data_IF_639814636009
#
_entry.id   IF_639814636009
#
_cell.length_a   1.000
_cell.length_b   1.000
_cell.length_c   1.000
_cell.angle_alpha   90.00
_cell.angle_beta   90.00
_cell.angle_gamma   90.00
#
_symmetry.space_group_name_H-M   'P 1'
#
loop_
_entity.id
_entity.type
_entity.pdbx_description
1 polymer ?
#
# COMPACT_ATOMS: atom_id res chain seq x y z
N UNK A 1 -44.44 9.81 -17.41
CA UNK A 1 -44.02 10.93 -18.76
C UNK A 1 -43.19 11.76 -17.28
N UNK A 2 -44.11 12.23 -16.60
CA UNK A 2 -42.86 13.90 -15.98
C UNK A 2 -42.19 13.45 -15.00
N UNK A 3 -41.82 12.39 -14.68
CA UNK A 3 -40.76 11.96 -13.70
C UNK A 3 -39.67 11.81 -14.64
N UNK A 4 -39.78 10.95 -15.85
CA UNK A 4 -39.13 10.61 -16.51
C UNK A 4 -38.30 11.82 -17.42
N UNK A 5 -38.72 12.99 -17.52
CA UNK A 5 -38.64 14.21 -18.26
C UNK A 5 -37.69 14.85 -17.49
N UNK A 6 -37.68 14.92 -15.89
CA UNK A 6 -37.03 14.84 -14.34
C UNK A 6 -35.70 14.77 -14.62
N UNK A 7 -35.56 13.02 -14.79
CA UNK A 7 -34.53 12.19 -15.12
C UNK A 7 -33.65 12.59 -16.05
N UNK A 8 -34.09 12.92 -17.19
CA UNK A 8 -33.61 13.07 -18.11
C UNK A 8 -32.76 14.73 -18.20
N UNK A 9 -33.57 15.63 -17.89
CA UNK A 9 -33.49 16.36 -17.37
C UNK A 9 -32.13 16.84 -16.82
N UNK A 10 -31.98 16.55 -15.25
CA UNK A 10 -31.12 16.39 -14.42
C UNK A 10 -29.69 15.72 -14.41
N UNK A 11 -29.60 14.68 -15.39
CA UNK A 11 -28.38 13.98 -16.13
C UNK A 11 -28.08 14.62 -17.36
N UNK A 12 -28.69 15.79 -17.71
CA UNK A 12 -27.93 16.44 -18.92
C UNK A 12 -26.79 17.55 -18.88
N UNK A 13 -26.75 18.19 -17.63
CA UNK A 13 -25.56 18.81 -17.70
C UNK A 13 -24.14 18.02 -17.36
N UNK A 14 -24.66 16.44 -17.11
CA UNK A 14 -23.28 16.01 -16.22
C UNK A 14 -22.88 15.22 -17.88
N UNK A 15 -24.02 15.12 -18.72
CA UNK A 15 -23.58 14.84 -20.09
C UNK A 15 -23.03 15.71 -20.93
N UNK A 16 -22.97 16.54 -20.77
CA UNK A 16 -22.70 18.20 -21.49
C UNK A 16 -21.10 18.69 -21.47
N UNK A 17 -21.05 18.02 -20.09
CA UNK A 17 -19.83 18.34 -18.92
C UNK A 17 -18.32 17.45 -19.42
N UNK A 18 -19.16 15.87 -19.13
CA UNK A 18 -18.45 14.73 -19.60
C UNK A 18 -17.99 14.70 -20.97
N UNK A 19 -18.77 15.07 -22.10
CA UNK A 19 -18.70 15.53 -23.75
C UNK A 19 -17.69 16.23 -23.39
N UNK A 20 -17.72 17.85 -23.16
CA UNK A 20 -16.93 18.37 -22.79
C UNK A 20 -14.95 17.92 -22.60
N UNK A 21 -15.68 17.23 -21.88
CA UNK A 21 -14.10 16.76 -21.42
C UNK A 21 -13.19 15.76 -21.96
N UNK A 22 -14.33 14.86 -22.58
CA UNK A 22 -13.68 13.91 -23.90
C UNK A 22 -13.17 14.28 -24.44
N UNK A 23 -13.67 15.69 -25.28
CA UNK A 23 -13.26 16.13 -26.12
C UNK A 23 -11.97 17.09 -26.07
N UNK A 24 -11.44 17.47 -24.60
CA UNK A 24 -10.37 17.99 -24.26
C UNK A 24 -9.54 17.06 -23.82
N UNK A 25 -9.82 15.76 -23.63
CA UNK A 25 -9.06 14.39 -23.67
C UNK A 25 -8.34 13.90 -24.64
N UNK A 26 -9.02 13.77 -26.17
CA UNK A 26 -9.04 13.13 -27.44
C UNK A 26 -7.78 14.46 -28.08
N UNK A 27 -7.88 15.49 -27.43
CA UNK A 27 -6.79 17.16 -27.99
C UNK A 27 -5.73 16.70 -27.48
N UNK A 28 -5.77 15.70 -26.29
CA UNK A 28 -4.12 16.07 -25.64
C UNK A 28 -3.68 14.97 -26.17
N UNK A 29 -4.36 14.03 -26.32
CA UNK A 29 -3.54 12.78 -26.86
C UNK A 29 -2.97 13.22 -28.27
N UNK A 30 -1.50 13.23 -28.42
CA UNK A 30 -0.54 13.39 -29.54
C UNK A 30 -0.99 11.99 -30.44
N UNK A 31 -1.63 12.99 -31.85
CA UNK A 31 -1.83 11.81 -32.68
C UNK A 31 -0.62 11.26 -33.50
N UNK A 32 -0.41 10.29 -33.40
CA UNK A 32 0.28 8.94 -33.65
C UNK A 32 -0.34 8.62 -35.29
N UNK A 33 0.41 9.53 -36.03
CA UNK A 33 0.22 9.28 -38.03
C UNK A 33 1.46 7.65 -37.97
N UNK A 34 0.79 7.13 -38.91
CA UNK A 34 1.57 5.97 -39.41
C UNK A 34 1.16 4.58 -38.61
N UNK A 35 1.13 3.62 -39.41
CA UNK A 35 0.75 2.82 -40.64
C UNK A 35 0.27 1.52 -40.62
N UNK A 36 -0.30 0.77 -41.82
CA UNK A 36 -0.64 -0.26 -42.08
C UNK A 36 -0.02 -1.47 -41.30
N UNK A 37 -0.66 -2.20 -40.39
CA UNK A 37 -0.71 -3.84 -40.12
C UNK A 37 -1.16 -4.01 -38.98
N UNK A 38 -2.33 -4.69 -39.13
CA UNK A 38 -3.29 -5.83 -38.22
C UNK A 38 -2.22 -7.09 -38.01
N UNK A 39 -1.75 -6.92 -36.67
CA UNK A 39 -0.70 -7.93 -35.88
C UNK A 39 -2.37 -8.07 -34.79
N UNK A 40 -2.98 -9.38 -34.56
CA UNK A 40 -3.63 -9.93 -33.76
C UNK A 40 -3.81 -10.11 -32.36
N UNK A 41 -2.89 -9.35 -31.91
CA UNK A 41 -2.70 -9.20 -30.38
C UNK A 41 -2.51 -7.98 -29.84
N UNK A 42 -3.70 -6.75 -29.71
CA UNK A 42 -3.19 -5.99 -28.67
C UNK A 42 -3.69 -6.25 -27.50
N UNK A 43 -2.56 -6.39 -26.49
CA UNK A 43 -2.91 -6.00 -25.25
C UNK A 43 -3.48 -4.95 -24.99
N UNK A 44 -4.78 -5.16 -23.57
CA UNK A 44 -5.53 -3.23 -23.26
C UNK A 44 -3.93 -2.29 -23.00
N UNK A 45 -4.07 -1.45 -24.08
CA UNK A 45 -3.03 -0.89 -23.45
C UNK A 45 -3.28 0.07 -22.43
N UNK A 46 -3.03 -0.55 -21.89
CA UNK A 46 -3.08 0.43 -20.24
C UNK A 46 -2.54 1.53 -19.67
N UNK A 47 -3.13 2.81 -20.19
CA UNK A 47 -2.98 4.35 -20.22
C UNK A 47 -1.85 4.60 -19.09
N UNK A 48 -2.06 3.56 -18.49
CA UNK A 48 -1.09 3.88 -17.19
C UNK A 48 -0.36 2.59 -16.27
N UNK A 49 0.76 2.95 -16.44
CA UNK A 49 2.37 1.63 -16.01
C UNK A 49 1.61 1.64 -14.20
N UNK A 50 2.51 0.22 -14.26
CA UNK A 50 2.39 0.52 -12.41
C UNK A 50 3.84 1.55 -12.33
N UNK A 51 3.39 2.55 -11.15
CA UNK A 51 4.39 3.76 -10.72
C UNK A 51 4.13 5.12 -11.43
N UNK A 52 2.90 5.03 -12.36
CA UNK A 52 2.70 6.23 -13.12
C UNK A 52 1.73 6.95 -11.71
N UNK A 53 2.13 8.19 -11.53
CA UNK A 53 1.54 9.43 -10.56
C UNK A 53 -0.05 9.78 -11.32
N UNK A 54 -1.20 8.74 -10.90
CA UNK A 54 -1.85 8.43 -10.94
C UNK A 54 -2.62 9.45 -9.87
N UNK A 55 -2.60 9.74 -8.59
CA UNK A 55 -2.42 10.75 -8.03
C UNK A 55 -2.37 12.08 -8.08
N UNK A 56 -1.89 12.76 -9.45
CA UNK A 56 -1.76 13.98 -10.05
C UNK A 56 -3.04 14.10 -10.42
N UNK A 57 -4.11 13.14 -11.26
CA UNK A 57 -5.58 13.51 -11.54
C UNK A 57 -6.29 13.37 -10.83
N UNK A 58 -6.07 12.61 -9.75
CA UNK A 58 -7.24 12.90 -8.81
C UNK A 58 -7.48 14.37 -8.04
N UNK A 59 -6.56 15.42 -8.30
CA UNK A 59 -7.14 16.98 -8.54
C UNK A 59 -8.04 17.33 -9.20
N UNK A 60 -8.60 16.55 -10.63
CA UNK A 60 -9.50 16.97 -11.02
C UNK A 60 -10.44 16.06 -10.90
N UNK A 61 -10.46 15.07 -10.01
CA UNK A 61 -11.56 14.34 -9.16
C UNK A 61 -12.32 15.03 -8.31
N UNK A 62 -13.87 15.32 -8.14
CA UNK A 62 -14.47 16.09 -7.32
C UNK A 62 -13.91 15.72 -5.64
N UNK A 63 -14.01 17.32 -5.15
CA UNK A 63 -12.63 16.56 -3.57
C UNK A 63 -13.61 16.30 -2.62
N UNK A 64 -14.91 15.68 -2.97
CA UNK A 64 -15.67 14.56 -1.90
C UNK A 64 -15.28 13.20 -2.35
N UNK A 65 -14.74 12.44 -3.61
CA UNK A 65 -14.99 11.61 -4.28
C UNK A 65 -13.28 10.53 -4.08
N UNK A 66 -12.17 11.91 -3.72
CA UNK A 66 -10.93 11.40 -3.56
C UNK A 66 -10.99 11.40 -1.98
N UNK A 67 -11.26 11.58 -0.82
CA UNK A 67 -11.47 11.61 0.14
C UNK A 67 -11.75 9.76 0.21
N UNK A 68 -13.62 9.77 -0.73
CA UNK A 68 -13.91 8.50 -0.68
C UNK A 68 -13.19 7.05 -1.40
N UNK A 69 -12.34 7.58 -1.78
CA UNK A 69 -11.36 6.64 -2.72
C UNK A 69 -9.92 6.44 -1.74
N UNK A 70 -9.63 7.04 -0.81
CA UNK A 70 -8.42 7.32 -0.04
C UNK A 70 -8.98 6.10 1.38
N UNK A 71 -10.25 6.31 1.84
CA UNK A 71 -10.46 5.39 2.73
C UNK A 71 -10.58 3.92 2.64
N UNK A 72 -10.80 3.62 1.26
CA UNK A 72 -10.95 2.31 0.35
C UNK A 72 -9.54 1.46 0.23
N UNK A 73 -8.91 2.84 -0.14
CA UNK A 73 -6.98 2.03 -0.15
C UNK A 73 -6.42 2.30 1.38
N UNK A 74 -6.77 2.66 2.56
CA UNK A 74 -6.09 2.59 3.38
C UNK A 74 -6.67 1.29 4.26
N UNK A 75 -8.35 0.91 3.78
CA UNK A 75 -8.85 -0.05 4.39
C UNK A 75 -8.21 -1.56 3.90
N UNK A 76 -8.51 -1.07 2.29
CA UNK A 76 -7.37 -2.66 1.75
C UNK A 76 -6.10 -3.15 2.26
N UNK A 77 -5.35 -1.82 2.91
CA UNK A 77 -3.53 -2.57 3.16
C UNK A 77 -3.57 -2.80 4.61
N UNK A 78 -4.71 -2.51 5.58
CA UNK A 78 -4.27 -3.57 7.07
C UNK A 78 -4.99 -5.12 6.95
N UNK A 79 -4.10 -5.51 5.62
CA UNK A 79 -4.39 -7.67 6.09
C UNK A 79 -4.04 -7.58 7.64
N UNK A 80 -4.65 -7.96 8.53
CA UNK A 80 -3.96 -8.86 9.76
C UNK A 80 -3.73 -10.24 9.17
N UNK A 81 -2.31 -10.71 9.01
CA UNK A 81 -1.33 -11.73 8.94
C UNK A 81 -0.82 -12.70 10.99
N UNK A 82 -1.56 -13.76 10.47
CA UNK A 82 -0.73 -14.72 11.22
C UNK A 82 0.60 -14.95 11.90
N UNK A 83 1.08 -14.69 13.12
CA UNK A 83 2.87 -14.49 13.37
C UNK A 83 2.90 -16.03 13.55
N UNK A 84 4.04 -16.84 12.83
CA UNK A 84 4.57 -17.92 12.82
C UNK A 84 5.15 -17.81 13.84
N UNK A 85 6.62 -16.46 14.05
CA UNK A 85 8.11 -17.08 15.01
C UNK A 85 8.14 -15.60 14.84
N UNK A 86 8.69 -15.21 15.71
CA UNK A 86 10.08 -13.53 15.85
C UNK A 86 11.32 -14.63 15.76
N UNK A 87 11.99 -13.97 14.58
CA UNK A 87 12.93 -14.35 14.27
C UNK A 87 14.16 -13.79 15.16
N UNK A 88 14.24 -12.07 14.81
CA UNK A 88 14.93 -11.28 15.61
C UNK A 88 14.63 -10.08 16.03
N UNK A 89 15.50 -8.93 16.73
CA UNK A 89 15.08 -7.97 16.80
C UNK A 89 16.48 -7.11 16.35
N UNK A 90 15.95 -6.01 16.01
CA UNK A 90 16.75 -4.46 15.79
C UNK A 90 16.42 -3.41 16.39
N UNK A 91 17.29 -2.68 16.83
CA UNK A 91 17.17 -1.37 17.14
C UNK A 91 17.17 -0.33 16.06
N UNK A 92 16.58 0.14 15.40
CA UNK A 92 17.68 0.93 14.01
C UNK A 92 18.13 2.11 15.21
N UNK A 93 19.59 2.39 14.35
CA UNK A 93 20.01 3.62 14.71
C UNK A 93 19.27 5.01 14.47
N UNK A 94 18.25 5.58 14.88
CA UNK A 94 17.89 6.67 15.15
C UNK A 94 18.69 8.30 14.43
N UNK A 95 18.30 7.89 12.95
CA UNK A 95 18.87 9.19 12.46
C UNK A 95 18.24 10.40 12.28
N UNK A 96 16.76 10.67 12.54
CA UNK A 96 15.96 11.34 12.61
C UNK A 96 15.52 11.47 14.22
N UNK A 97 14.43 12.34 14.28
CA UNK A 97 14.06 12.94 15.41
C UNK A 97 12.68 12.19 15.88
N UNK A 98 12.71 10.54 15.16
CA UNK A 98 11.85 9.66 16.03
C UNK A 98 12.31 8.64 16.66
N UNK A 99 11.34 8.74 17.19
CA UNK A 99 11.92 8.00 18.67
C UNK A 99 12.15 6.25 18.10
N UNK A 100 13.54 6.04 18.77
CA UNK A 100 13.91 4.29 18.17
C UNK A 100 12.68 3.29 18.50
N UNK A 101 12.22 2.92 17.46
CA UNK A 101 11.29 2.04 17.54
C UNK A 101 12.12 0.79 17.38
N UNK A 102 11.54 -0.02 18.02
CA UNK A 102 12.02 -1.47 18.16
C UNK A 102 11.45 -2.77 16.91
N UNK A 103 12.19 -3.03 16.23
CA UNK A 103 11.36 -3.64 15.20
C UNK A 103 11.78 -5.28 14.83
N UNK A 104 10.83 -6.07 14.90
CA UNK A 104 10.96 -8.00 14.99
C UNK A 104 10.55 -8.27 13.28
N UNK A 105 11.86 -8.89 13.35
CA UNK A 105 11.80 -9.89 12.41
C UNK A 105 11.05 -10.73 12.38
N UNK A 106 9.73 -10.83 11.83
CA UNK A 106 8.86 -11.61 11.79
C UNK A 106 8.57 -12.69 10.58
N UNK A 107 8.51 -13.88 11.20
CA UNK A 107 7.93 -14.77 10.40
C UNK A 107 6.39 -15.37 9.81
N UNK A 108 5.82 -14.86 8.71
CA UNK A 108 4.32 -15.53 8.99
C UNK A 108 3.91 -16.70 8.53
N UNK A 109 2.63 -17.35 8.91
CA UNK A 109 2.08 -18.69 8.60
C UNK A 109 1.87 -18.31 7.06
N UNK A 110 2.48 -19.17 6.44
CA UNK A 110 1.84 -19.85 5.06
C UNK A 110 2.89 -19.44 4.38
N UNK A 111 3.68 -18.38 4.63
CA UNK A 111 4.65 -17.39 3.75
C UNK A 111 6.05 -17.80 3.73
N UNK A 112 6.53 -17.96 2.89
CA UNK A 112 8.27 -18.39 2.81
C UNK A 112 9.29 -17.03 2.88
N UNK A 113 8.62 -15.69 3.17
CA UNK A 113 9.15 -14.19 3.13
C UNK A 113 8.91 -13.82 4.72
N UNK A 114 10.04 -13.25 4.76
CA UNK A 114 9.79 -12.60 6.91
C UNK A 114 10.08 -11.01 6.45
N UNK A 115 9.48 -10.44 7.33
CA UNK A 115 8.94 -8.87 7.43
C UNK A 115 9.56 -8.58 8.51
N UNK A 116 10.40 -6.81 8.46
CA UNK A 116 10.42 -6.14 9.85
C UNK A 116 9.32 -5.52 9.60
N UNK A 117 9.11 -5.96 11.21
CA UNK A 117 7.34 -5.06 11.91
C UNK A 117 8.04 -4.52 13.15
N UNK A 118 7.63 -2.55 13.43
CA UNK A 118 7.39 -2.33 14.23
C UNK A 118 6.76 -3.23 15.41
N UNK A 119 7.12 -3.01 16.91
CA UNK A 119 6.23 -3.93 17.39
C UNK A 119 4.82 -3.65 18.13
N UNK A 120 5.24 -2.35 17.74
CA UNK A 120 2.90 -2.02 17.86
C UNK A 120 2.09 -2.47 16.82
N UNK A 121 3.30 -2.94 15.76
CA UNK A 121 1.87 -3.42 14.25
C UNK A 121 1.87 -4.83 15.05
N UNK A 122 2.51 -5.60 15.82
CA UNK A 122 2.33 -7.21 16.14
C UNK A 122 1.46 -7.26 17.29
N UNK A 123 0.28 -8.71 16.96
CA UNK A 123 -0.82 -8.89 18.21
C UNK A 123 -0.51 -10.20 18.82
N UNK A 124 1.01 -10.12 18.60
CA UNK A 124 1.42 -11.57 19.12
C UNK A 124 2.25 -11.95 20.75
N UNK A 125 1.69 -10.89 21.55
CA UNK A 125 1.85 -10.62 22.62
C UNK A 125 2.85 -12.13 23.41
N UNK A 126 2.46 -13.29 23.36
CA UNK A 126 3.46 -14.41 23.91
C UNK A 126 4.35 -15.02 23.31
N UNK A 127 4.31 -14.32 21.81
CA UNK A 127 5.49 -15.03 21.25
C UNK A 127 6.75 -14.08 21.39
N UNK A 128 6.16 -12.83 21.80
CA UNK A 128 7.10 -12.01 21.87
C UNK A 128 7.72 -11.94 23.57
N UNK A 129 6.94 -12.36 24.40
CA UNK A 129 7.58 -12.52 25.59
C UNK A 129 8.65 -14.06 25.94
N UNK A 130 8.52 -14.83 24.87
CA UNK A 130 8.84 -15.97 25.03
C UNK A 130 10.49 -15.53 24.22
N UNK A 131 10.08 -15.36 22.66
CA UNK A 131 11.59 -14.57 22.67
C UNK A 131 12.11 -13.28 23.21
N UNK A 132 11.60 -12.59 23.76
CA UNK A 132 12.49 -11.41 24.83
C UNK A 132 12.83 -12.45 26.22
N UNK A 133 12.60 -13.53 26.52
CA UNK A 133 12.57 -14.16 27.66
C UNK A 133 13.73 -15.29 27.28
N UNK A 134 13.98 -15.91 26.22
CA UNK A 134 15.19 -16.59 25.80
C UNK A 134 16.22 -15.80 25.28
N UNK A 135 16.04 -14.62 24.57
CA UNK A 135 17.19 -13.74 23.74
C UNK A 135 18.12 -13.01 25.81
N UNK A 136 17.40 -12.93 26.60
CA UNK A 136 17.62 -12.36 27.77
C UNK A 136 18.38 -13.87 28.84
N UNK A 137 17.68 -15.09 28.63
CA UNK A 137 18.97 -16.11 28.72
C UNK A 137 19.50 -16.19 28.53
N UNK A 138 20.17 -16.33 27.19
CA UNK A 138 21.40 -16.56 26.29
C UNK A 138 22.29 -15.35 26.65
N UNK A 139 22.15 -14.08 26.95
CA UNK A 139 22.95 -13.02 27.07
C UNK A 139 23.65 -13.14 28.58
N UNK A 140 22.45 -14.08 29.33
CA UNK A 140 22.93 -14.42 31.19
C UNK A 140 24.17 -15.03 30.95
N UNK A 141 23.87 -16.44 29.94
CA UNK A 141 24.91 -17.23 30.06
C UNK A 141 26.17 -17.13 29.14
N UNK A 142 25.89 -16.28 28.48
CA UNK A 142 27.49 -15.72 27.64
C UNK A 142 27.87 -14.33 28.88
N UNK A 143 27.57 -13.79 29.72
CA UNK A 143 27.99 -13.09 31.31
C UNK A 143 28.70 -13.93 31.49
N UNK A 144 28.01 -15.18 32.33
CA UNK A 144 28.84 -15.82 33.31
C UNK A 144 29.91 -17.06 32.80
N UNK A 145 30.41 -17.01 31.35
CA UNK A 145 31.29 -17.90 30.55
C UNK A 145 32.21 -17.22 30.35
N UNK A 146 32.27 -15.65 30.38
CA UNK A 146 33.52 -14.61 30.13
C UNK A 146 34.15 -14.29 31.79
N UNK A 147 33.68 -15.18 32.61
CA UNK A 147 33.56 -14.37 34.00
C UNK A 147 34.77 -15.62 34.58
N UNK A 148 34.56 -16.49 33.95
CA UNK A 148 35.39 -17.76 34.21
C UNK A 148 36.55 -18.01 33.18
N UNK A 149 36.97 -17.21 32.15
CA UNK A 149 37.96 -17.19 31.37
C UNK A 149 39.44 -15.84 31.83
N UNK A 150 39.10 -15.37 32.76
CA UNK A 150 40.36 -15.18 33.55
C UNK A 150 41.50 -15.54 34.61
#
# INVERSE_FOLDING_TARGET
>A
MAKEYQAVEKARPARIHNEKLSRKEQAAVPKSVNDDSPDEYSEPKYLFRPGSRVWLYMERVKPGLVKKLAHRWHDEVAREFEVEAILNDRTPMSTSADRPARELEVKWVGYESTTWEPASNLSCGGLLYDYLRNKKSEQRLQMVQVADED
#
